data_IF_149172710129
#
_entry.id   IF_149172710129
#
_cell.length_a   1.000
_cell.length_b   1.000
_cell.length_c   1.000
_cell.angle_alpha   90.00
_cell.angle_beta   90.00
_cell.angle_gamma   90.00
#
_symmetry.space_group_name_H-M   'P 1'
#
loop_
_entity.id
_entity.type
_entity.pdbx_description
1 polymer ?
#
# COMPACT_ATOMS: atom_id res chain seq x y z
N UNK A 1 -16.97 -22.13 -7.52
CA UNK A 1 -16.78 -22.24 -5.58
C UNK A 1 -18.28 -22.57 -5.43
N UNK A 2 -18.47 -23.35 -4.56
CA UNK A 2 -20.22 -23.72 -4.14
C UNK A 2 -20.45 -21.89 -3.60
N UNK A 3 -21.62 -21.93 -3.54
CA UNK A 3 -21.99 -20.48 -2.97
C UNK A 3 -22.27 -20.82 -1.00
N UNK A 4 -22.96 -22.20 -0.52
CA UNK A 4 -22.91 -22.58 0.66
C UNK A 4 -21.25 -22.50 1.58
N UNK A 5 -20.52 -23.07 0.69
CA UNK A 5 -18.84 -22.96 1.18
C UNK A 5 -18.20 -21.68 1.00
N UNK A 6 -18.95 -20.05 0.49
CA UNK A 6 -18.56 -19.02 0.55
C UNK A 6 -19.04 -18.20 2.23
N UNK A 7 -20.62 -18.99 2.02
CA UNK A 7 -21.22 -17.94 3.47
C UNK A 7 -20.80 -18.96 4.20
N UNK A 8 -20.01 -20.49 4.76
CA UNK A 8 -19.74 -20.93 5.09
C UNK A 8 -18.18 -20.31 5.65
N UNK A 9 -17.97 -19.86 4.67
CA UNK A 9 -16.02 -19.32 5.19
C UNK A 9 -16.61 -17.94 5.16
N UNK A 10 -17.48 -17.11 4.96
CA UNK A 10 -17.79 -15.66 6.00
C UNK A 10 -18.98 -15.48 6.69
N UNK A 11 -18.93 -16.38 7.52
CA UNK A 11 -19.55 -16.51 8.33
C UNK A 11 -21.05 -15.80 8.30
N UNK A 12 -21.80 -15.97 7.20
CA UNK A 12 -22.90 -15.40 7.14
C UNK A 12 -24.06 -16.71 7.09
N UNK A 13 -24.92 -16.10 6.98
CA UNK A 13 -26.29 -17.17 7.50
C UNK A 13 -26.78 -16.73 6.16
N UNK A 14 -27.30 -17.53 4.68
CA UNK A 14 -27.73 -17.74 3.64
C UNK A 14 -28.87 -17.05 3.12
N UNK A 15 -30.28 -17.32 4.48
CA UNK A 15 -31.54 -16.83 4.62
C UNK A 15 -31.38 -15.69 4.37
N UNK A 16 -30.63 -14.44 4.70
CA UNK A 16 -30.92 -12.98 4.74
C UNK A 16 -30.46 -12.42 3.37
N UNK A 17 -30.47 -13.35 2.04
CA UNK A 17 -30.27 -12.99 0.81
C UNK A 17 -31.23 -13.31 -0.04
N UNK A 18 -31.48 -12.77 -0.85
CA UNK A 18 -32.03 -12.64 -2.36
C UNK A 18 -31.17 -13.91 -3.43
N UNK A 19 -31.39 -13.85 -3.92
CA UNK A 19 -30.57 -15.01 -5.65
C UNK A 19 -29.55 -13.54 -6.24
N UNK A 20 -29.71 -12.34 -6.49
CA UNK A 20 -29.15 -11.39 -6.92
C UNK A 20 -28.36 -10.95 -6.03
N UNK A 21 -28.15 -11.11 -4.99
CA UNK A 21 -28.23 -10.62 -3.60
C UNK A 21 -27.02 -11.41 -3.53
N UNK A 22 -26.97 -13.09 -3.55
CA UNK A 22 -26.41 -13.68 -3.36
C UNK A 22 -25.27 -14.15 -4.51
N UNK A 23 -25.48 -13.76 -6.01
CA UNK A 23 -24.56 -13.71 -7.34
C UNK A 23 -24.00 -12.81 -6.75
N UNK A 24 -24.03 -11.46 -6.81
CA UNK A 24 -23.23 -10.16 -6.46
C UNK A 24 -22.07 -10.67 -5.38
N UNK A 25 -22.71 -10.73 -4.20
CA UNK A 25 -21.88 -11.36 -3.21
C UNK A 25 -20.98 -12.17 -3.53
N UNK A 26 -21.19 -13.26 -4.31
CA UNK A 26 -20.03 -14.03 -4.87
C UNK A 26 -19.04 -13.91 -5.63
N UNK A 27 -19.57 -12.86 -6.70
CA UNK A 27 -18.78 -11.68 -7.85
C UNK A 27 -17.70 -10.93 -6.81
N UNK A 28 -18.13 -10.35 -6.20
CA UNK A 28 -17.22 -9.36 -5.30
C UNK A 28 -16.58 -10.40 -4.62
N UNK A 29 -16.89 -11.45 -3.89
CA UNK A 29 -15.54 -12.22 -2.83
C UNK A 29 -14.83 -12.53 -3.81
N UNK A 30 -15.37 -13.14 -5.37
CA UNK A 30 -14.04 -13.89 -6.12
C UNK A 30 -13.62 -12.69 -6.67
N UNK A 31 -13.69 -11.50 -7.33
CA UNK A 31 -12.78 -10.37 -7.81
C UNK A 31 -12.15 -10.26 -6.66
N UNK A 32 -12.41 -10.29 -5.49
CA UNK A 32 -11.48 -9.97 -4.05
C UNK A 32 -10.09 -11.09 -3.92
N UNK A 33 -10.99 -12.27 -3.82
CA UNK A 33 -9.69 -13.45 -3.95
C UNK A 33 -8.90 -13.43 -4.90
N UNK A 34 -9.43 -13.17 -6.13
CA UNK A 34 -8.35 -13.15 -7.28
C UNK A 34 -7.19 -12.14 -6.96
N UNK A 35 -8.07 -11.18 -6.35
CA UNK A 35 -7.15 -9.62 -6.37
C UNK A 35 -5.84 -9.95 -5.22
N UNK A 36 -6.56 -10.88 -4.31
CA UNK A 36 -5.87 -11.11 -2.83
C UNK A 36 -4.46 -12.09 -3.94
N UNK A 37 -4.80 -13.28 -4.50
CA UNK A 37 -4.00 -14.10 -5.48
C UNK A 37 -2.81 -13.24 -5.94
N UNK A 38 -3.91 -12.16 -6.39
CA UNK A 38 -2.70 -10.96 -7.21
C UNK A 38 -1.73 -10.25 -6.14
N UNK A 39 -1.90 -9.79 -4.98
CA UNK A 39 -1.43 -8.90 -4.28
C UNK A 39 -0.28 -10.00 -3.37
N UNK A 40 -0.12 -10.96 -3.59
CA UNK A 40 0.59 -12.15 -2.59
C UNK A 40 1.04 -13.32 -3.45
N UNK A 41 1.43 -12.83 -4.49
CA UNK A 41 1.51 -14.34 -5.40
C UNK A 41 2.06 -13.66 -6.80
N UNK A 42 3.00 -13.65 -7.41
CA UNK A 42 3.61 -13.27 -8.33
C UNK A 42 3.09 -14.54 -9.42
N UNK A 43 2.08 -14.28 -10.23
CA UNK A 43 1.55 -14.82 -10.89
C UNK A 43 0.66 -14.54 -12.29
N UNK A 44 1.45 -14.76 -13.56
CA UNK A 44 0.80 -14.03 -14.59
C UNK A 44 -0.73 -14.27 -15.31
N UNK A 45 -1.09 -14.52 -14.82
CA UNK A 45 -2.55 -15.28 -15.09
C UNK A 45 -3.40 -14.16 -14.31
N UNK A 46 -2.90 -13.72 -13.28
CA UNK A 46 -3.77 -12.93 -12.41
C UNK A 46 -2.89 -11.52 -12.15
N UNK A 47 -1.87 -11.01 -12.61
CA UNK A 47 -1.02 -10.39 -12.50
C UNK A 47 -1.69 -8.56 -13.42
N UNK A 48 -2.75 -8.62 -14.17
CA UNK A 48 -3.19 -7.99 -14.91
C UNK A 48 -4.49 -7.48 -13.75
N UNK A 49 -5.50 -8.07 -12.99
CA UNK A 49 -5.74 -7.69 -11.60
C UNK A 49 -5.31 -6.62 -10.68
N UNK A 50 -4.04 -7.13 -10.74
CA UNK A 50 -3.34 -6.14 -9.54
C UNK A 50 -2.89 -4.82 -10.58
N UNK A 51 -2.56 -4.87 -11.57
CA UNK A 51 -2.19 -3.80 -12.13
C UNK A 51 -2.86 -2.88 -12.49
N UNK A 52 -4.67 -3.19 -13.06
CA UNK A 52 -5.59 -2.38 -13.10
C UNK A 52 -6.08 -1.83 -11.28
N UNK A 53 -5.82 -2.84 -10.19
CA UNK A 53 -6.40 -2.55 -8.96
C UNK A 53 -5.17 -1.34 -8.97
N UNK A 54 -4.02 -1.52 -9.12
CA UNK A 54 -2.99 -0.46 -8.46
C UNK A 54 -3.18 1.01 -9.51
N UNK A 55 -3.73 0.90 -11.12
CA UNK A 55 -3.66 1.93 -11.60
C UNK A 55 -5.27 2.78 -11.00
N UNK A 56 -6.34 1.72 -10.48
CA UNK A 56 -7.00 2.42 -10.28
C UNK A 56 -6.86 3.85 -8.60
N UNK A 57 -6.13 2.86 -7.76
CA UNK A 57 -5.58 3.57 -6.73
C UNK A 57 -4.74 4.57 -7.13
N UNK A 58 -3.78 4.43 -7.89
CA UNK A 58 -3.08 5.83 -8.32
C UNK A 58 -3.95 6.66 -8.97
N UNK A 59 -4.96 6.52 -9.83
CA UNK A 59 -5.56 7.77 -10.26
C UNK A 59 -6.87 8.08 -9.07
N UNK A 60 -7.54 7.26 -8.41
CA UNK A 60 -8.15 8.02 -7.45
C UNK A 60 -7.08 8.78 -6.27
N UNK A 61 -5.61 8.67 -6.14
CA UNK A 61 -4.75 9.48 -5.59
C UNK A 61 -4.71 11.00 -5.56
N UNK A 62 -4.17 10.34 -7.37
CA UNK A 62 -3.96 11.45 -8.07
C UNK A 62 -5.59 12.89 -8.19
N UNK A 63 -6.12 12.27 -8.07
CA UNK A 63 -7.90 12.93 -8.20
C UNK A 63 -8.30 13.72 -6.89
N UNK A 64 -7.27 13.25 -5.63
CA UNK A 64 -8.41 13.67 -4.11
C UNK A 64 -7.01 14.70 -3.38
N UNK A 65 -4.99 14.39 -4.01
CA UNK A 65 -4.27 14.67 -3.26
C UNK A 65 -3.31 15.59 -4.12
N UNK A 66 -2.70 16.25 -3.79
CA UNK A 66 -1.30 17.12 -4.50
C UNK A 66 -0.56 15.98 -4.84
N UNK A 67 -0.56 16.07 -6.03
CA UNK A 67 0.88 15.28 -6.61
C UNK A 67 2.25 16.14 -6.47
N UNK A 68 3.61 15.66 -6.68
CA UNK A 68 4.21 16.36 -6.40
C UNK A 68 5.16 15.47 -7.93
N UNK A 69 6.03 16.42 -8.31
CA UNK A 69 7.25 16.36 -9.54
C UNK A 69 8.41 15.92 -8.92
N UNK A 70 9.41 14.79 -9.68
CA UNK A 70 10.80 15.41 -9.59
C UNK A 70 11.30 16.59 -9.52
N UNK A 71 10.97 17.36 -9.99
CA UNK A 71 11.58 18.93 -10.62
C UNK A 71 10.96 19.25 -9.19
N UNK A 72 10.06 19.68 -9.18
CA UNK A 72 9.15 20.30 -7.63
C UNK A 72 10.59 19.89 -6.44
N UNK A 73 10.79 18.56 -6.28
CA UNK A 73 11.20 18.09 -4.96
C UNK A 73 12.53 18.42 -5.11
N UNK A 74 13.34 17.99 -6.47
CA UNK A 74 15.03 18.64 -6.02
C UNK A 74 15.36 20.30 -6.59
N UNK A 75 14.59 20.73 -7.03
CA UNK A 75 15.14 22.11 -7.34
C UNK A 75 14.37 23.31 -6.67
N UNK A 76 13.32 22.60 -5.45
CA UNK A 76 12.90 24.10 -4.63
C UNK A 76 14.44 23.93 -3.63
N UNK A 77 15.05 25.04 -3.43
CA UNK A 77 15.92 25.27 -2.25
C UNK A 77 14.95 25.43 -1.07
N UNK A 78 13.69 25.74 -0.70
CA UNK A 78 12.98 25.92 0.49
C UNK A 78 12.69 24.37 1.11
N UNK A 79 13.16 24.27 2.45
CA UNK A 79 13.00 23.43 3.53
C UNK A 79 12.50 24.73 5.08
N UNK A 80 12.23 24.10 5.95
CA UNK A 80 11.50 22.71 6.33
C UNK A 80 10.00 21.85 6.34
N UNK A 81 9.56 23.05 6.33
CA UNK A 81 8.48 22.77 6.96
C UNK A 81 7.16 22.47 6.00
N UNK A 82 7.13 22.41 4.83
CA UNK A 82 5.60 22.29 3.96
C UNK A 82 4.83 21.52 3.69
N UNK A 83 5.64 20.40 4.54
CA UNK A 83 4.59 18.40 4.36
C UNK A 83 4.59 18.04 5.76
N UNK A 84 5.09 18.80 6.80
CA UNK A 84 5.00 17.95 7.87
C UNK A 84 5.70 16.33 8.23
N UNK A 85 4.78 16.16 9.47
CA UNK A 85 5.31 14.59 10.07
C UNK A 85 3.52 13.76 8.56
N UNK A 86 3.96 12.29 8.06
CA UNK A 86 2.64 11.69 7.57
C UNK A 86 2.96 10.86 6.87
N UNK A 87 2.28 10.12 6.55
CA UNK A 87 2.27 9.09 5.13
C UNK A 87 2.57 9.48 3.52
N UNK A 88 3.46 8.78 3.12
CA UNK A 88 3.43 9.25 1.70
C UNK A 88 3.65 7.98 0.42
N UNK A 89 3.02 8.14 -0.56
CA UNK A 89 3.43 7.29 -2.04
C UNK A 89 4.35 7.81 -2.15
N UNK A 90 5.22 6.88 -3.40
CA UNK A 90 6.14 7.19 -4.16
C UNK A 90 5.93 5.90 -5.49
N UNK A 91 5.00 6.82 -6.37
CA UNK A 91 4.81 6.23 -7.54
C UNK A 91 5.63 6.36 -9.10
N UNK A 92 5.90 5.57 -10.06
CA UNK A 92 5.84 5.57 -11.10
C UNK A 92 5.05 5.13 -12.30
N UNK A 93 4.69 5.89 -13.85
CA UNK A 93 4.14 5.33 -14.70
C UNK A 93 4.57 5.10 -15.86
N UNK A 94 4.34 3.78 -16.73
CA UNK A 94 5.03 3.79 -17.91
C UNK A 94 4.43 4.93 -19.08
N UNK A 95 5.46 4.68 -20.39
CA UNK A 95 4.30 5.72 -21.21
C UNK A 95 3.18 5.39 -21.41
N UNK A 96 2.65 4.51 -21.41
CA UNK A 96 0.94 4.02 -21.48
C UNK A 96 0.20 4.12 -20.23
N UNK A 97 0.69 5.04 -18.99
CA UNK A 97 -0.21 5.61 -18.08
C UNK A 97 -0.18 4.23 -17.00
N UNK A 98 0.70 3.36 -17.24
CA UNK A 98 0.21 2.45 -16.02
C UNK A 98 1.30 2.26 -14.67
N UNK A 99 0.39 2.36 -13.88
CA UNK A 99 1.42 1.94 -12.74
C UNK A 99 2.79 1.19 -12.70
N UNK A 100 3.44 1.05 -12.77
CA UNK A 100 4.80 0.42 -12.79
C UNK A 100 5.76 0.15 -11.71
N UNK A 101 5.43 0.78 -10.54
CA UNK A 101 5.86 1.14 -8.90
C UNK A 101 5.09 1.57 -8.04
N UNK A 102 4.94 0.90 -7.13
CA UNK A 102 4.48 1.90 -6.02
C UNK A 102 5.23 1.39 -4.58
N UNK A 103 5.05 2.87 -3.85
CA UNK A 103 6.37 2.32 -2.46
C UNK A 103 5.44 2.96 -1.49
N UNK A 104 5.01 2.75 -0.50
CA UNK A 104 4.83 3.72 0.72
C UNK A 104 5.46 3.92 2.01
N UNK A 105 5.82 4.65 2.70
CA UNK A 105 6.49 5.20 3.57
C UNK A 105 6.35 6.43 4.58
N UNK A 106 6.62 6.17 6.37
CA UNK A 106 6.46 7.40 7.03
C UNK A 106 7.24 8.06 7.24
N UNK A 107 7.35 9.47 7.63
CA UNK A 107 8.48 10.17 7.96
C UNK A 107 7.57 11.68 9.37
N UNK A 108 8.91 11.97 9.84
CA UNK A 108 8.92 13.63 10.48
C UNK A 108 8.42 14.17 9.48
N UNK A 109 9.76 14.33 8.75
CA UNK A 109 9.59 15.62 7.48
C UNK A 109 9.37 15.07 6.24
N UNK A 110 8.94 14.77 5.63
CA UNK A 110 8.17 14.29 4.53
C UNK A 110 9.03 14.59 3.32
N UNK A 111 9.54 15.83 2.93
CA UNK A 111 9.96 16.54 1.80
C UNK A 111 11.29 16.42 2.08
N UNK A 112 12.03 16.53 3.27
CA UNK A 112 13.46 15.69 3.54
C UNK A 112 13.72 13.93 3.43
N UNK A 113 12.55 13.46 3.55
CA UNK A 113 12.76 12.17 3.29
C UNK A 113 12.39 11.99 1.41
N UNK A 114 11.51 12.41 0.68
CA UNK A 114 11.35 12.86 -0.25
C UNK A 114 13.12 13.42 -1.38
N UNK A 115 13.69 14.33 -0.47
CA UNK A 115 14.61 14.29 -1.03
C UNK A 115 15.94 13.69 -1.20
N UNK A 116 15.77 12.69 0.16
CA UNK A 116 16.55 11.71 0.47
C UNK A 116 16.42 10.49 -0.69
N UNK A 117 15.12 10.47 -1.12
CA UNK A 117 14.93 8.97 -1.84
C UNK A 117 15.06 9.29 -3.26
N UNK A 118 14.83 10.72 -3.81
CA UNK A 118 15.59 11.16 -5.21
C UNK A 118 17.29 11.06 -5.24
N UNK A 119 17.86 11.64 -3.81
CA UNK A 119 19.48 11.09 -4.12
C UNK A 119 19.81 9.70 -4.45
N UNK A 120 19.27 8.94 -3.56
CA UNK A 120 19.05 7.41 -3.12
C UNK A 120 18.53 6.51 -4.84
N UNK A 121 17.77 7.31 -5.21
CA UNK A 121 17.47 6.68 -6.81
C UNK A 121 18.25 6.98 -8.18
N UNK A 122 18.74 8.24 -7.77
CA UNK A 122 19.15 8.60 -9.11
C UNK A 122 20.82 7.90 -9.38
N UNK A 123 20.97 7.28 -10.31
CA UNK A 123 21.89 5.97 -10.76
C UNK A 123 23.74 6.94 -10.41
N UNK A 124 23.69 8.22 -10.88
CA UNK A 124 24.89 9.04 -10.95
C UNK A 124 25.17 9.50 -9.20
N UNK A 125 24.38 9.65 -8.50
CA UNK A 125 24.66 10.09 -7.04
C UNK A 125 24.91 8.87 -6.15
N UNK A 126 24.02 7.96 -6.39
CA UNK A 126 23.70 6.83 -5.28
C UNK A 126 24.49 5.74 -5.08
N UNK A 127 25.81 5.39 -4.24
CA UNK A 127 26.57 4.85 -3.80
C UNK A 127 25.88 3.90 -3.06
N UNK A 128 24.99 3.47 -2.48
CA UNK A 128 24.28 2.93 -1.52
C UNK A 128 23.36 1.76 -2.29
N UNK A 129 23.59 0.28 -2.04
CA UNK A 129 23.23 -1.01 -2.27
C UNK A 129 22.13 -1.43 -1.59
N UNK A 130 21.25 -0.29 -1.28
CA UNK A 130 19.59 -0.81 -0.48
C UNK A 130 18.94 -1.54 -1.49
N UNK A 131 18.13 -2.42 -1.16
CA UNK A 131 17.30 -3.37 -1.76
C UNK A 131 16.41 -2.75 -2.64
N UNK A 132 15.58 -1.60 -2.48
CA UNK A 132 14.55 -0.99 -2.87
C UNK A 132 15.10 -0.18 -4.45
N UNK A 133 16.62 0.42 -4.42
CA UNK A 133 16.93 0.95 -5.26
C UNK A 133 17.83 0.07 -6.28
N UNK A 134 17.64 -0.85 -5.55
CA UNK A 134 18.28 -1.92 -6.66
C UNK A 134 17.18 -2.32 -7.25
N UNK A 135 16.16 -2.79 -6.95
CA UNK A 135 14.60 -3.27 -8.06
C UNK A 135 14.15 -1.97 -8.98
N UNK A 136 14.91 -0.92 -8.27
CA UNK A 136 14.24 0.31 -9.09
C UNK A 136 15.18 0.60 -9.68
N UNK A 137 16.56 0.25 -10.11
CA UNK A 137 17.34 0.71 -11.43
C UNK A 137 17.49 -0.41 -12.32
N UNK A 138 16.98 -1.96 -11.81
CA UNK A 138 16.64 -2.76 -12.43
C UNK A 138 16.11 -2.40 -13.59
N UNK A 139 14.15 -2.24 -13.12
CA UNK A 139 12.68 -1.29 -13.77
C UNK A 139 13.38 -0.50 -14.67
N UNK A 140 14.01 0.63 -14.17
CA UNK A 140 14.31 1.67 -14.75
C UNK A 140 15.18 1.09 -16.27
N UNK A 141 16.02 -0.18 -16.21
CA UNK A 141 16.85 -0.34 -16.87
C UNK A 141 15.93 -1.25 -18.08
N UNK A 142 15.26 -2.17 -17.68
CA UNK A 142 14.58 -2.96 -18.10
C UNK A 142 13.26 -2.11 -19.06
N UNK A 143 12.82 -1.31 -18.72
CA UNK A 143 11.31 -1.04 -19.15
C UNK A 143 11.93 0.49 -19.90
N UNK A 144 13.35 1.42 -19.91
CA UNK A 144 13.38 1.94 -20.41
C UNK A 144 12.66 3.16 -19.91
N UNK A 145 12.51 3.50 -18.79
CA UNK A 145 11.71 4.26 -18.24
C UNK A 145 12.95 5.36 -17.19
N UNK A 146 12.00 6.85 -17.50
CA UNK A 146 13.16 7.94 -16.64
C UNK A 146 12.57 8.29 -15.28
N UNK A 147 13.78 7.86 -14.23
CA UNK A 147 13.59 8.03 -13.27
C UNK A 147 13.35 9.77 -12.89
N UNK A 148 13.24 10.80 -13.73
CA UNK A 148 12.27 12.09 -13.42
C UNK A 148 10.97 12.14 -13.89
N UNK A 149 10.22 10.86 -14.19
CA UNK A 149 9.09 10.64 -14.17
C UNK A 149 7.83 10.49 -12.90
N UNK A 150 9.12 10.00 -11.98
CA UNK A 150 8.84 9.38 -10.54
C UNK A 150 7.74 10.67 -9.87
N UNK A 151 6.81 10.27 -9.18
CA UNK A 151 5.78 11.29 -8.62
C UNK A 151 5.77 10.57 -6.83
N UNK A 152 5.16 11.78 -6.38
CA UNK A 152 5.40 11.88 -4.72
C UNK A 152 3.79 12.87 -4.68
N UNK A 153 3.41 11.85 -3.47
CA UNK A 153 1.84 12.55 -2.84
C UNK A 153 2.25 12.19 -1.39
N UNK A 154 1.51 13.18 -0.27
CA UNK A 154 1.64 12.63 0.96
C UNK A 154 -0.47 12.26 1.04
N UNK A 155 -0.17 11.37 1.55
CA UNK A 155 -1.41 10.71 1.86
C UNK A 155 -1.86 10.49 3.03
N UNK A 156 -1.49 10.63 4.28
CA UNK A 156 -1.80 11.19 5.36
C UNK A 156 -1.33 11.93 6.03
N UNK A 157 -1.95 13.09 6.84
CA UNK A 157 -1.25 14.10 8.00
C UNK A 157 -1.45 13.42 8.97
N UNK A 158 -0.61 12.99 10.51
CA UNK A 158 0.19 11.96 11.15
C UNK A 158 1.49 12.66 11.91
N UNK A 159 1.20 13.37 12.94
CA UNK A 159 2.03 13.68 13.67
C UNK A 159 2.75 12.55 15.22
N UNK A 160 1.78 11.67 15.31
CA UNK A 160 2.00 10.67 16.30
C UNK A 160 2.67 9.20 15.39
N UNK A 161 3.63 9.00 16.12
CA UNK A 161 4.85 7.92 15.79
C UNK A 161 4.39 7.00 15.43
N UNK A 162 3.28 6.75 16.51
CA UNK A 162 2.52 4.78 16.26
C UNK A 162 1.29 5.02 15.27
N UNK A 163 0.58 5.57 15.22
CA UNK A 163 -0.12 5.85 14.42
C UNK A 163 -0.13 6.37 12.58
N UNK A 164 1.25 7.02 12.69
CA UNK A 164 2.02 7.15 11.15
C UNK A 164 2.33 5.64 10.68
N UNK A 165 3.05 4.80 11.84
CA UNK A 165 3.56 3.24 11.62
C UNK A 165 1.87 2.46 11.18
N UNK A 166 0.96 2.71 11.90
CA UNK A 166 -0.35 2.18 11.73
C UNK A 166 -1.00 2.69 10.30
N UNK A 167 -1.12 3.80 9.52
CA UNK A 167 -1.19 4.01 8.46
C UNK A 167 -0.23 3.75 7.65
N UNK A 168 0.90 4.20 7.35
CA UNK A 168 2.04 2.84 6.35
C UNK A 168 1.94 1.99 6.41
N UNK A 169 1.56 0.89 7.18
CA UNK A 169 0.96 -0.59 7.15
C UNK A 169 -0.05 -0.41 6.44
N UNK A 170 -1.47 0.25 6.87
CA UNK A 170 -2.70 0.10 6.01
C UNK A 170 -2.49 0.59 4.37
N UNK A 171 -1.41 1.43 3.96
CA UNK A 171 -1.59 1.76 2.85
C UNK A 171 -0.66 1.05 1.82
N UNK A 172 0.69 0.22 3.01
CA UNK A 172 1.30 -0.60 2.56
C UNK A 172 0.79 -2.25 1.84
N UNK A 173 -0.27 -2.56 2.79
CA UNK A 173 -1.42 -3.58 2.15
C UNK A 173 -2.66 -3.34 1.06
N UNK A 174 -2.56 -1.86 0.71
CA UNK A 174 -4.10 -1.34 -0.26
C UNK A 174 -2.56 -1.37 -1.58
N UNK A 175 -1.51 -0.88 -1.20
CA UNK A 175 -0.40 -0.80 -2.80
C UNK A 175 0.39 -2.11 -2.54
N UNK A 176 0.24 -3.45 -2.01
CA UNK A 176 0.39 -4.66 -1.91
C UNK A 176 0.71 -5.08 -3.47
N UNK A 177 1.46 -5.21 -4.20
CA UNK A 177 1.73 -6.40 -5.01
C UNK A 177 3.35 -6.85 -5.44
N UNK A 178 3.30 -8.43 -5.68
CA UNK A 178 4.73 -8.96 -6.02
C UNK A 178 5.48 -7.74 -7.21
N UNK A 179 4.85 -7.64 -8.26
CA UNK A 179 5.49 -6.78 -9.56
C UNK A 179 5.10 -5.52 -8.79
N UNK A 180 4.54 -4.88 -8.56
CA UNK A 180 4.26 -3.31 -8.71
C UNK A 180 5.49 -2.55 -7.51
N UNK A 181 4.77 -3.42 -6.39
CA UNK A 181 4.99 -2.76 -5.16
C UNK A 181 6.55 -2.47 -4.43
N UNK A 182 7.20 -1.78 -3.91
CA UNK A 182 8.52 -2.19 -3.41
C UNK A 182 8.88 -2.45 -1.51
N UNK A 183 7.52 -2.19 -1.33
CA UNK A 183 7.48 -2.31 0.41
C UNK A 183 7.80 -3.78 0.93
N UNK A 184 9.39 -3.81 1.10
CA UNK A 184 9.22 -5.27 1.56
C UNK A 184 9.67 -5.76 3.34
N UNK A 185 8.57 -5.20 3.75
CA UNK A 185 7.64 -5.19 5.48
C UNK A 185 6.60 -4.65 4.92
N UNK A 186 5.83 -5.53 5.49
CA UNK A 186 3.94 -4.47 5.53
C UNK A 186 3.88 -3.77 6.75
N UNK A 187 4.83 -3.98 7.94
CA UNK A 187 4.74 -3.22 8.81
C UNK A 187 6.10 -2.97 9.70
N UNK A 188 6.46 -1.78 10.28
CA UNK A 188 7.49 -1.35 10.60
C UNK A 188 7.85 -1.96 11.63
N UNK A 189 9.10 -2.40 12.58
CA UNK A 189 9.39 -3.03 13.80
C UNK A 189 9.61 -2.16 14.88
N UNK A 190 9.44 -1.05 14.77
CA UNK A 190 9.39 0.54 15.45
C UNK A 190 7.47 0.13 16.01
N UNK A 191 6.44 -0.05 15.37
CA UNK A 191 5.21 -0.05 15.67
C UNK A 191 4.99 -0.35 16.97
N UNK A 192 4.43 0.12 18.04
CA UNK A 192 4.19 -0.22 19.82
C UNK A 192 2.80 -0.25 19.70
N UNK A 193 2.86 -1.74 20.86
CA UNK A 193 1.53 -1.75 21.30
C UNK A 193 0.58 -0.40 21.77
N UNK A 194 -0.62 -0.34 21.63
CA UNK A 194 -1.42 1.02 22.35
C UNK A 194 -1.56 1.22 23.71
N UNK A 195 -1.50 -0.51 24.30
CA UNK A 195 -1.05 -0.41 25.61
C UNK A 195 0.53 -0.93 26.38
N UNK A 196 1.41 -0.20 25.89
CA UNK A 196 2.88 -0.47 26.03
C UNK A 196 3.67 -1.72 26.28
N UNK A 197 3.30 -3.02 26.05
CA UNK A 197 3.40 -4.35 25.44
C UNK A 197 4.06 -5.01 24.90
N UNK A 198 5.43 -4.16 24.31
CA UNK A 198 6.09 -4.47 23.07
C UNK A 198 6.05 -4.37 22.04
N UNK A 199 6.12 -4.85 20.94
CA UNK A 199 5.72 -4.72 19.30
C UNK A 199 4.59 -5.07 18.41
N UNK A 200 4.07 -4.55 17.50
CA UNK A 200 2.84 -5.48 16.85
C UNK A 200 3.24 -6.45 15.73
N UNK A 201 2.27 -6.88 15.41
CA UNK A 201 2.23 -7.89 14.28
C UNK A 201 0.97 -7.09 13.44
N UNK A 202 1.27 -7.29 12.16
CA UNK A 202 -0.11 -6.71 11.14
C UNK A 202 -0.44 -8.02 9.98
N UNK A 203 -2.08 -8.11 9.85
CA UNK A 203 -2.27 -8.99 9.37
C UNK A 203 -3.57 -8.24 8.18
N UNK A 204 -3.62 -8.48 6.88
CA UNK A 204 -4.49 -8.29 6.13
C UNK A 204 -5.93 -9.62 6.30
N UNK A 205 -7.25 -9.10 6.72
CA UNK A 205 -8.62 -9.55 7.42
C UNK A 205 -9.41 -9.27 6.20
N UNK A 206 -10.10 -9.69 6.52
CA UNK A 206 -11.53 -9.44 5.63
C UNK A 206 -12.67 -9.47 6.98
N UNK A 207 -13.78 -8.54 6.52
CA UNK A 207 -15.07 -8.30 6.80
C UNK A 207 -15.92 -8.15 5.99
N UNK A 208 -17.30 -7.86 6.37
CA UNK A 208 -18.55 -8.22 5.25
C UNK A 208 -19.39 -7.32 6.11
N UNK A 209 -19.23 -6.10 5.49
CA UNK A 209 -20.96 -5.09 5.65
C UNK A 209 -21.55 -4.54 4.79
N UNK A 210 -22.88 -4.37 4.92
CA UNK A 210 -23.79 -3.83 3.97
C UNK A 210 -23.36 -4.15 2.18
N UNK A 211 -23.22 -6.26 2.40
CA UNK A 211 -23.16 -6.93 1.44
C UNK A 211 -21.97 -6.97 0.75
N UNK A 212 -21.03 -5.61 1.25
CA UNK A 212 -19.75 -5.71 0.71
C UNK A 212 -18.43 -6.15 1.10
N UNK A 213 -17.31 -6.51 0.55
CA UNK A 213 -16.40 -7.36 1.24
C UNK A 213 -15.30 -6.67 1.42
N UNK A 214 -15.12 -6.04 2.66
CA UNK A 214 -14.47 -4.97 3.36
C UNK A 214 -12.72 -5.41 3.86
N UNK A 215 -11.07 -4.47 3.08
CA UNK A 215 -10.17 -4.71 3.23
C UNK A 215 -9.77 -4.30 4.67
N UNK A 216 -9.62 -5.53 5.43
CA UNK A 216 -9.17 -4.91 7.45
C UNK A 216 -7.78 -5.53 7.09
N UNK A 217 -7.39 -4.09 7.94
CA UNK A 217 -6.01 -4.45 8.10
C UNK A 217 -6.09 -4.68 9.87
N UNK A 218 -5.55 -5.82 9.95
CA UNK A 218 -5.59 -6.20 11.50
C UNK A 218 -4.36 -5.80 12.38
N UNK A 219 -4.03 -5.45 13.15
CA UNK A 219 -2.61 -5.05 14.07
C UNK A 219 -3.30 -5.98 15.56
N UNK A 220 -2.12 -6.76 16.04
CA UNK A 220 -2.19 -7.62 16.94
C UNK A 220 -0.54 -7.60 17.89
N UNK A 221 -1.11 -7.59 19.28
CA UNK A 221 0.83 -7.25 19.86
C UNK A 221 1.23 -9.06 19.82
N UNK A 222 3.09 -8.89 19.68
CA UNK A 222 3.76 -10.14 19.62
C UNK A 222 3.48 -10.61 20.85
N UNK A 223 3.67 -9.81 22.16
CA UNK A 223 3.59 -10.33 23.12
C UNK A 223 2.15 -11.02 23.73
N UNK A 224 1.88 -12.25 24.41
CA UNK A 224 0.83 -13.36 24.55
C UNK A 224 -0.19 -12.55 25.49
N UNK A 225 0.42 -11.54 26.72
CA UNK A 225 -0.30 -11.17 27.41
C UNK A 225 -1.65 -10.09 26.99
N UNK A 226 -0.97 -9.53 25.64
CA UNK A 226 -1.83 -8.77 25.21
C UNK A 226 -2.81 -8.88 24.02
N UNK A 227 -3.33 -9.34 24.71
CA UNK A 227 -4.91 -9.73 23.46
C UNK A 227 -5.07 -8.51 22.73
N UNK A 228 -4.96 -7.58 22.74
CA UNK A 228 -5.27 -6.25 21.78
C UNK A 228 -5.73 -6.73 20.17
N UNK A 229 -6.14 -6.24 19.99
CA UNK A 229 -6.50 -6.76 18.43
C UNK A 229 -7.41 -4.96 18.08
N UNK A 230 -6.99 -4.49 16.75
CA UNK A 230 -7.58 -2.78 16.18
C UNK A 230 -7.63 -3.11 14.71
N UNK A 231 -8.10 -2.66 14.17
CA UNK A 231 -8.26 -2.69 12.94
C UNK A 231 -8.80 -1.19 12.22
N UNK A 232 -7.83 -1.43 11.02
CA UNK A 232 -7.95 -0.09 10.33
C UNK A 232 -8.75 -0.42 8.84
N UNK A 233 -9.25 -0.05 8.52
CA UNK A 233 -10.46 0.60 6.98
C UNK A 233 -9.53 1.15 6.01
#
# INVERSE_FOLDING_TARGET
MNYDKLMATLKLDSSNFNDDEKHLLYNSYTRYRLLRQAKLHNNPKTNHFAQDFQNRLVTNIEANFRVFSYKEIFETKKTEDLLGAGVYLIYLKDKSGNVVLTYVGESKNIWVRWKTHLKDINPKTSTKRKRLYSKLKKLFREQKLNYENVQFVKIVDQSDANQRLFSEAYFIYNFKSPVINANNKNLNSRAACTSGHGRMASCLTYQIREKEVIPVVQFRCRNQECRIKFEIF
#
